data_IF_094753769078
#
_entry.id   IF_094753769078
#
_cell.length_a   1.000
_cell.length_b   1.000
_cell.length_c   1.000
_cell.angle_alpha   90.00
_cell.angle_beta   90.00
_cell.angle_gamma   90.00
#
_symmetry.space_group_name_H-M   'P 1'
#
loop_
_entity.id
_entity.type
_entity.pdbx_description
1 polymer ?
#
# COMPACT_ATOMS: atom_id res chain seq x y z
N UNK A 1 32.88 3.85 26.56
CA UNK A 1 32.20 2.64 26.26
C UNK A 1 30.91 3.36 25.61
N UNK A 2 30.57 2.49 24.38
CA UNK A 2 29.38 3.30 23.80
C UNK A 2 28.32 2.35 24.23
N UNK A 3 26.98 3.43 24.51
CA UNK A 3 25.81 2.99 25.10
C UNK A 3 25.89 2.00 24.25
N UNK A 4 25.17 0.78 24.98
CA UNK A 4 24.09 -0.29 24.13
C UNK A 4 22.84 0.15 24.00
N UNK A 5 23.15 0.43 22.66
CA UNK A 5 21.70 0.57 21.54
C UNK A 5 20.27 -0.47 22.04
N UNK A 6 19.65 0.07 23.04
CA UNK A 6 18.48 -0.96 23.09
C UNK A 6 17.28 -0.36 22.30
N UNK A 7 17.25 -2.06 21.66
CA UNK A 7 17.06 -2.44 20.32
C UNK A 7 14.90 -2.62 20.89
N UNK A 8 14.48 -1.98 20.34
CA UNK A 8 12.75 -2.67 19.68
C UNK A 8 12.31 -3.60 19.20
N UNK A 9 11.73 -4.48 19.75
CA UNK A 9 11.55 -5.33 18.71
C UNK A 9 10.36 -5.09 17.93
N UNK A 10 10.27 -5.62 16.49
CA UNK A 10 9.42 -4.96 15.29
C UNK A 10 8.05 -5.38 15.70
N UNK A 11 7.94 -6.40 16.08
CA UNK A 11 6.20 -7.00 16.47
C UNK A 11 6.08 -6.74 17.94
N UNK A 12 5.17 -6.13 17.78
CA UNK A 12 4.80 -5.49 19.52
C UNK A 12 4.16 -6.77 20.37
N UNK A 13 4.74 -6.40 21.80
CA UNK A 13 4.70 -7.83 23.02
C UNK A 13 3.48 -8.38 22.40
N UNK A 14 2.18 -7.64 22.89
CA UNK A 14 1.34 -8.45 22.42
C UNK A 14 0.72 -9.11 21.26
N UNK A 15 0.88 -9.66 20.12
CA UNK A 15 1.42 -10.28 18.95
C UNK A 15 2.34 -11.24 18.63
N UNK A 16 3.03 -11.22 20.09
CA UNK A 16 4.84 -12.08 20.12
C UNK A 16 4.24 -13.35 20.72
N UNK A 17 4.62 -14.42 20.05
CA UNK A 17 4.24 -15.76 20.47
C UNK A 17 5.49 -16.40 20.44
N UNK A 18 5.33 -18.28 21.19
CA UNK A 18 6.47 -18.76 20.82
C UNK A 18 6.58 -19.23 19.02
N UNK A 19 7.86 -18.88 18.74
CA UNK A 19 7.85 -19.67 16.95
C UNK A 19 7.89 -21.11 16.76
N UNK A 20 7.31 -21.02 15.87
CA UNK A 20 7.52 -22.32 14.98
C UNK A 20 7.89 -22.67 14.35
N UNK A 21 8.33 -21.24 13.50
CA UNK A 21 9.45 -20.56 12.51
C UNK A 21 10.29 -19.56 12.56
N UNK A 22 11.28 -20.49 12.54
CA UNK A 22 12.45 -19.64 13.05
C UNK A 22 12.67 -18.30 12.26
N UNK A 23 13.04 -16.87 13.08
CA UNK A 23 13.36 -15.10 11.93
C UNK A 23 14.54 -15.58 11.58
N UNK A 24 14.89 -15.19 10.34
CA UNK A 24 16.23 -14.94 9.64
C UNK A 24 17.31 -14.09 10.31
N UNK A 25 16.83 -12.82 11.34
CA UNK A 25 17.34 -12.14 12.25
C UNK A 25 18.62 -13.06 12.69
N UNK A 26 20.13 -12.37 12.46
CA UNK A 26 20.96 -13.13 13.16
C UNK A 26 21.04 -12.85 14.64
N UNK A 27 22.08 -13.98 14.89
CA UNK A 27 22.11 -13.76 16.38
C UNK A 27 22.83 -13.12 16.90
N UNK A 28 22.25 -12.13 17.95
CA UNK A 28 23.20 -10.60 18.56
C UNK A 28 22.91 -9.92 17.29
N UNK A 29 22.13 -9.69 16.85
CA UNK A 29 21.96 -8.17 15.53
C UNK A 29 21.98 -6.69 15.77
N UNK A 30 22.71 -6.24 15.30
CA UNK A 30 22.26 -4.96 15.49
C UNK A 30 22.50 -4.27 13.88
N UNK A 31 21.63 -3.96 13.63
CA UNK A 31 21.44 -2.61 12.17
C UNK A 31 22.01 -1.52 12.27
N UNK A 32 22.48 -1.30 11.33
CA UNK A 32 24.24 -0.34 10.60
C UNK A 32 23.01 0.89 10.90
N UNK A 33 21.55 1.32 11.21
CA UNK A 33 21.59 2.24 11.26
C UNK A 33 20.24 2.35 12.12
N UNK A 34 19.28 3.93 12.54
CA UNK A 34 17.90 3.54 12.70
C UNK A 34 16.97 3.49 12.24
N UNK A 35 16.31 2.39 12.40
CA UNK A 35 14.80 2.62 11.31
C UNK A 35 13.35 1.93 12.71
N UNK A 36 12.33 2.60 11.96
CA UNK A 36 11.18 2.56 13.17
C UNK A 36 10.08 1.12 12.49
N UNK A 37 8.65 1.18 13.52
CA UNK A 37 7.58 0.66 13.06
C UNK A 37 6.19 1.29 13.94
N UNK A 38 5.17 1.72 13.30
CA UNK A 38 3.92 2.09 13.78
C UNK A 38 3.52 1.18 14.91
N UNK A 39 3.35 1.82 15.95
CA UNK A 39 2.59 0.93 16.92
C UNK A 39 0.78 1.40 16.97
N UNK A 40 0.53 -0.11 16.77
CA UNK A 40 -1.50 0.56 16.66
C UNK A 40 -1.70 0.33 18.09
N UNK A 41 -3.42 0.25 18.23
CA UNK A 41 -3.60 0.49 19.65
C UNK A 41 -3.44 -1.33 19.78
N UNK A 42 -3.88 -1.77 20.80
CA UNK A 42 -3.40 -3.13 21.37
C UNK A 42 -4.87 -4.02 21.30
N UNK A 43 -6.22 -2.98 21.06
CA UNK A 43 -7.16 -3.74 20.95
C UNK A 43 -7.82 -3.79 19.58
N UNK A 44 -6.96 -3.50 18.22
CA UNK A 44 -7.27 -3.34 17.18
C UNK A 44 -6.89 -4.54 16.55
N UNK A 45 -7.73 -5.29 15.85
CA UNK A 45 -7.32 -6.10 15.46
C UNK A 45 -6.90 -6.74 13.70
N UNK A 46 -7.63 -5.65 13.33
CA UNK A 46 -7.43 -5.60 11.37
C UNK A 46 -7.15 -4.12 11.37
N UNK A 47 -6.95 -3.56 10.14
CA UNK A 47 -7.30 -2.60 9.46
C UNK A 47 -8.00 -2.88 8.18
N UNK A 48 -8.69 -1.89 7.31
CA UNK A 48 -8.92 -1.34 5.77
C UNK A 48 -8.28 -0.64 5.40
N UNK A 49 -7.71 -0.89 4.58
CA UNK A 49 -6.99 -0.08 3.17
C UNK A 49 -7.90 -0.74 2.10
N UNK A 50 -8.80 0.70 1.43
CA UNK A 50 -9.32 0.54 0.05
C UNK A 50 -8.90 1.40 -0.93
N UNK A 51 -8.47 1.20 -2.60
CA UNK A 51 -8.04 2.27 -3.34
C UNK A 51 -9.23 2.26 -4.34
N UNK A 52 -9.90 3.72 -3.98
CA UNK A 52 -11.27 3.75 -5.11
C UNK A 52 -10.63 4.93 -5.93
N UNK A 53 -11.01 4.41 -7.23
CA UNK A 53 -10.00 4.79 -8.66
C UNK A 53 -11.11 5.16 -9.60
N UNK A 54 -10.86 6.44 -10.59
CA UNK A 54 -11.39 6.39 -11.84
C UNK A 54 -10.24 6.20 -12.28
N UNK A 55 -10.30 6.03 -13.81
CA UNK A 55 -9.75 5.87 -15.08
C UNK A 55 -10.45 6.30 -16.03
N UNK A 56 -9.05 7.53 -16.92
CA UNK A 56 -9.60 8.07 -17.92
C UNK A 56 -8.45 8.58 -19.01
N UNK A 57 -8.66 9.11 -20.26
CA UNK A 57 -8.01 9.37 -21.36
C UNK A 57 -7.22 10.52 -20.16
N UNK A 58 -5.70 10.60 -21.03
CA UNK A 58 -5.01 11.60 -19.90
C UNK A 58 -4.81 12.88 -20.58
N UNK A 59 -5.93 13.56 -21.34
CA UNK A 59 -6.50 14.27 -21.75
C UNK A 59 -7.47 15.43 -21.00
N UNK A 60 -7.81 15.01 -20.04
CA UNK A 60 -9.22 14.98 -18.96
C UNK A 60 -8.07 16.24 -18.06
N UNK A 61 -9.07 17.11 -17.51
CA UNK A 61 -7.75 18.05 -16.32
C UNK A 61 -8.16 16.96 -14.87
N UNK A 62 -6.78 17.10 -14.57
CA UNK A 62 -6.49 16.95 -13.50
C UNK A 62 -7.59 16.89 -12.43
N UNK A 63 -7.73 15.77 -11.66
CA UNK A 63 -8.92 16.31 -10.48
C UNK A 63 -9.73 16.65 -10.68
N UNK A 64 -10.57 16.44 -11.68
CA UNK A 64 -12.19 16.91 -12.36
C UNK A 64 -13.01 16.35 -11.33
N UNK A 65 -14.27 16.73 -11.93
CA UNK A 65 -15.77 16.37 -11.51
C UNK A 65 -16.02 15.08 -10.63
N UNK A 66 -15.66 13.76 -11.59
CA UNK A 66 -15.46 12.42 -11.64
C UNK A 66 -14.35 12.10 -10.67
N UNK A 67 -13.19 12.59 -9.78
CA UNK A 67 -12.66 12.45 -8.96
C UNK A 67 -12.84 13.00 -7.53
N UNK A 68 -13.33 14.09 -8.19
CA UNK A 68 -13.95 15.08 -6.78
C UNK A 68 -15.21 14.54 -6.25
N UNK A 69 -16.22 13.59 -7.08
CA UNK A 69 -16.90 12.55 -6.50
C UNK A 69 -16.81 11.66 -5.92
N UNK A 70 -15.25 10.92 -5.92
CA UNK A 70 -14.30 9.69 -5.01
C UNK A 70 -14.36 10.48 -3.57
N UNK A 71 -13.55 11.65 -3.74
CA UNK A 71 -13.27 12.45 -2.34
C UNK A 71 -14.51 13.22 -1.99
N UNK A 72 -15.67 13.40 -2.47
CA UNK A 72 -16.69 13.54 -1.48
C UNK A 72 -17.46 12.36 -0.52
N UNK A 73 -17.36 11.26 -0.72
CA UNK A 73 -17.14 9.78 0.08
C UNK A 73 -16.30 9.58 0.83
N UNK A 74 -14.87 10.17 0.56
CA UNK A 74 -14.19 10.03 1.61
C UNK A 74 -14.27 11.37 2.52
N UNK A 75 -14.62 12.36 2.10
CA UNK A 75 -14.63 13.43 3.14
C UNK A 75 -15.87 13.89 4.00
N UNK A 76 -17.09 13.24 3.33
CA UNK A 76 -18.64 13.26 3.88
C UNK A 76 -18.68 11.70 4.66
N UNK A 77 -19.88 11.86 5.40
CA UNK A 77 -20.32 10.58 6.05
C UNK A 77 -20.22 11.21 7.80
N UNK A 78 -20.69 10.39 8.40
CA UNK A 78 -20.50 10.06 10.48
C UNK A 78 -19.04 10.35 10.51
N UNK A 79 -19.07 11.09 11.42
CA UNK A 79 -17.32 11.67 12.20
C UNK A 79 -17.13 10.29 12.75
N UNK A 80 -17.87 9.19 12.68
CA UNK A 80 -17.66 7.75 13.78
C UNK A 80 -17.01 6.72 12.35
N UNK A 81 -18.09 6.90 11.11
CA UNK A 81 -17.49 6.16 10.14
C UNK A 81 -16.17 6.46 9.31
N UNK A 82 -16.24 7.74 9.11
CA UNK A 82 -15.45 8.43 8.13
C UNK A 82 -14.11 7.57 8.32
N UNK A 83 -12.94 7.67 7.44
CA UNK A 83 -11.96 7.49 7.08
C UNK A 83 -10.81 7.45 7.74
N UNK A 84 -10.31 7.18 9.27
CA UNK A 84 -9.00 7.95 9.75
C UNK A 84 -8.22 8.56 8.90
N UNK A 85 -7.49 8.35 8.28
CA UNK A 85 -6.79 9.07 6.86
C UNK A 85 -7.64 8.58 5.57
N UNK A 86 -6.82 9.36 4.76
CA UNK A 86 -6.65 9.13 3.54
C UNK A 86 -6.04 9.87 2.43
N UNK A 87 -5.55 9.15 1.43
CA UNK A 87 -4.37 9.64 0.62
C UNK A 87 -4.92 9.92 -1.18
N UNK A 88 -4.37 11.42 -1.83
CA UNK A 88 -4.88 11.51 -2.98
C UNK A 88 -3.66 10.73 -3.77
N UNK A 89 -3.50 10.30 -4.82
CA UNK A 89 -2.57 10.20 -5.83
C UNK A 89 -3.28 9.40 -7.35
N UNK A 90 -2.23 9.76 -8.36
CA UNK A 90 -3.06 9.52 -9.23
C UNK A 90 -1.50 8.54 -10.17
N UNK A 91 -1.50 7.90 -11.15
CA UNK A 91 -0.41 7.41 -11.91
C UNK A 91 -1.10 7.51 -13.45
N UNK A 92 -0.11 7.84 -14.92
CA UNK A 92 -0.57 7.17 -16.46
C UNK A 92 -0.06 5.94 -16.32
N UNK A 93 -1.10 4.79 -16.67
CA UNK A 93 -0.54 3.46 -16.95
C UNK A 93 0.12 3.06 -18.24
N UNK A 94 0.81 2.12 -18.54
CA UNK A 94 1.33 1.50 -19.89
C UNK A 94 0.19 1.69 -20.58
N UNK A 95 -0.76 1.57 -20.70
CA UNK A 95 -1.92 1.86 -21.88
C UNK A 95 -2.21 3.13 -22.57
N UNK A 96 -1.32 4.08 -21.17
CA UNK A 96 -2.06 5.84 -21.68
C UNK A 96 -2.79 6.15 -20.90
N UNK A 97 -3.44 5.50 -19.77
CA UNK A 97 -4.57 5.63 -19.24
C UNK A 97 -4.37 6.59 -17.93
N UNK A 98 -4.29 7.58 -17.49
CA UNK A 98 -4.72 8.33 -16.03
C UNK A 98 -5.91 7.78 -15.12
N UNK A 99 -4.80 7.39 -13.98
CA UNK A 99 -5.77 6.73 -12.60
C UNK A 99 -5.52 7.54 -11.42
N UNK A 100 -6.68 8.27 -11.25
CA UNK A 100 -6.68 9.12 -9.93
C UNK A 100 -7.50 8.29 -9.01
N UNK A 101 -6.91 8.05 -7.58
CA UNK A 101 -6.92 7.25 -7.10
C UNK A 101 -7.26 8.05 -5.61
N UNK A 102 -8.36 7.78 -4.72
CA UNK A 102 -8.16 8.20 -3.07
C UNK A 102 -8.14 6.72 -2.57
N UNK A 103 -7.35 6.83 -1.42
CA UNK A 103 -6.58 5.74 -0.31
C UNK A 103 -7.26 5.90 0.76
N UNK A 104 -8.44 5.82 1.33
CA UNK A 104 -8.96 5.29 2.72
C UNK A 104 -8.51 4.50 3.27
N UNK A 105 -8.21 4.53 4.75
CA UNK A 105 -8.04 3.52 5.72
C UNK A 105 -9.27 3.46 6.62
N UNK A 106 -9.30 2.48 7.58
CA UNK A 106 -10.03 2.24 8.61
C UNK A 106 -9.55 1.29 9.85
N UNK A 107 -9.60 1.52 10.99
CA UNK A 107 -9.01 0.90 11.93
C UNK A 107 -9.99 -0.51 12.17
N UNK A 108 -11.14 -0.34 11.59
CA UNK A 108 -11.99 -1.64 11.39
C UNK A 108 -13.16 -1.89 10.38
N UNK A 109 -13.29 -3.14 10.08
CA UNK A 109 -14.05 -3.31 8.87
C UNK A 109 -15.83 -3.12 9.21
N UNK A 110 -15.97 -2.85 10.73
CA UNK A 110 -17.54 -2.27 10.70
C UNK A 110 -17.69 -0.91 10.33
N UNK A 111 -16.41 -0.04 10.80
CA UNK A 111 -16.23 1.19 10.31
C UNK A 111 -16.29 1.64 9.21
N UNK A 112 -15.96 0.67 8.15
CA UNK A 112 -16.03 1.06 6.48
C UNK A 112 -17.04 0.31 5.91
N UNK A 113 -17.83 -0.16 6.48
CA UNK A 113 -19.05 -1.07 6.66
C UNK A 113 -20.19 0.37 6.57
N UNK A 114 -19.86 0.69 7.69
CA UNK A 114 -20.74 1.90 8.43
C UNK A 114 -21.11 3.08 7.19
N UNK A 115 -19.69 3.37 6.99
CA UNK A 115 -19.24 4.68 6.12
C UNK A 115 -19.74 4.25 4.58
N UNK A 116 -19.48 3.01 3.99
CA UNK A 116 -19.91 2.60 2.62
C UNK A 116 -21.37 2.97 2.73
N UNK A 117 -22.42 2.63 4.17
CA UNK A 117 -23.70 2.71 3.71
C UNK A 117 -24.20 4.47 4.00
N UNK A 118 -23.29 4.79 4.90
CA UNK A 118 -23.79 6.57 5.72
C UNK A 118 -23.36 7.73 4.49
N UNK A 119 -22.28 7.10 3.87
CA UNK A 119 -22.16 7.93 2.88
C UNK A 119 -22.54 8.38 1.40
N UNK A 120 -23.36 7.19 1.52
CA UNK A 120 -24.19 6.65 0.17
C UNK A 120 -23.27 6.12 -0.96
N UNK A 121 -22.09 5.81 -0.51
CA UNK A 121 -20.75 5.13 -1.13
C UNK A 121 -21.65 4.10 -2.10
N UNK A 122 -22.14 2.84 -1.28
CA UNK A 122 -22.68 1.62 -1.47
C UNK A 122 -24.03 1.98 -2.48
N UNK A 123 -24.77 2.60 -2.33
CA UNK A 123 -25.66 2.91 -3.41
C UNK A 123 -25.45 3.65 -4.89
N UNK A 124 -24.46 4.45 -4.54
CA UNK A 124 -23.88 4.75 -5.85
C UNK A 124 -23.06 4.00 -6.42
N UNK A 125 -22.20 3.32 -5.62
CA UNK A 125 -21.62 1.87 -6.43
C UNK A 125 -22.34 0.96 -7.65
N UNK A 126 -23.63 0.53 -6.65
CA UNK A 126 -24.22 -0.11 -7.08
C UNK A 126 -24.91 -0.20 -8.01
N UNK A 127 -25.43 1.14 -8.45
CA UNK A 127 -26.08 2.05 -9.38
C UNK A 127 -24.79 2.68 -10.44
N UNK A 128 -24.09 2.57 -10.55
CA UNK A 128 -22.82 3.00 -11.38
C UNK A 128 -23.02 2.37 -12.69
N UNK A 129 -23.83 2.69 -13.97
CA UNK A 129 -23.30 2.19 -14.89
C UNK A 129 -21.95 2.01 -15.80
N UNK A 130 -21.57 1.01 -16.10
CA UNK A 130 -20.84 0.87 -16.95
C UNK A 130 -20.51 1.62 -18.61
N UNK A 131 -19.70 2.97 -18.18
CA UNK A 131 -19.64 3.69 -19.76
C UNK A 131 -18.02 3.69 -20.03
N UNK A 132 -17.90 4.09 -21.51
CA UNK A 132 -17.01 4.04 -22.52
C UNK A 132 -16.09 4.50 -22.46
N UNK A 133 -16.44 6.02 -21.64
CA UNK A 133 -15.60 7.33 -21.46
C UNK A 133 -14.82 7.22 -20.02
N UNK A 134 -14.89 6.45 -19.03
CA UNK A 134 -14.20 6.04 -17.51
C UNK A 134 -14.41 4.58 -17.03
N UNK A 135 -13.01 4.70 -16.51
CA UNK A 135 -13.36 3.26 -15.58
C UNK A 135 -13.35 3.71 -14.69
N UNK A 136 -14.53 3.15 -13.68
CA UNK A 136 -14.36 3.17 -12.54
C UNK A 136 -13.52 1.47 -11.65
N UNK A 137 -13.02 1.43 -10.67
CA UNK A 137 -12.52 0.89 -9.68
C UNK A 137 -12.46 1.21 -8.08
N UNK A 138 -12.36 -0.41 -7.36
CA UNK A 138 -12.04 -0.42 -5.89
C UNK A 138 -11.56 -1.63 -5.86
N UNK A 139 -10.69 -1.56 -5.22
CA UNK A 139 -9.72 -2.87 -4.61
C UNK A 139 -9.11 -2.23 -2.81
N UNK A 140 -10.46 -3.37 -2.29
CA UNK A 140 -10.03 -3.24 -0.62
C UNK A 140 -9.24 -4.76 -0.12
N UNK A 141 -9.07 -4.27 1.09
CA UNK A 141 -7.69 -5.24 1.56
C UNK A 141 -8.36 -4.94 2.94
N UNK A 142 -8.40 -6.46 3.49
CA UNK A 142 -8.66 -6.38 5.27
C UNK A 142 -7.86 -7.30 5.88
N UNK A 143 -6.68 -6.95 6.21
CA UNK A 143 -5.22 -7.78 6.72
C UNK A 143 -5.37 -7.31 8.32
N UNK A 144 -5.28 -8.63 9.17
CA UNK A 144 -5.00 -8.41 10.23
C UNK A 144 -3.75 -8.03 10.38
N UNK A 145 -3.79 -7.41 12.30
CA UNK A 145 -2.34 -6.63 12.20
C UNK A 145 -1.05 -7.70 12.48
N UNK A 146 -1.42 -8.91 12.68
CA UNK A 146 -0.25 -9.93 12.24
C UNK A 146 0.06 -10.37 11.51
N UNK A 147 -0.89 -9.56 10.18
CA UNK A 147 -0.10 -9.54 9.10
C UNK A 147 -0.16 -8.50 8.10
N UNK A 148 0.15 -7.38 8.50
CA UNK A 148 1.03 -6.44 8.35
C UNK A 148 2.07 -6.09 9.13
N UNK A 149 2.60 -5.07 8.59
CA UNK A 149 4.20 -4.67 8.89
C UNK A 149 4.38 -3.33 8.69
N UNK A 150 5.39 -2.27 9.18
CA UNK A 150 5.62 -1.16 8.27
C UNK A 150 7.11 -1.18 8.94
N UNK A 151 7.62 -0.18 8.14
CA UNK A 151 9.11 0.01 8.46
C UNK A 151 9.42 1.35 7.50
N UNK A 152 10.21 2.65 8.82
CA UNK A 152 9.83 3.44 8.32
C UNK A 152 11.59 4.51 8.60
N UNK A 153 12.32 5.26 7.87
CA UNK A 153 13.52 5.95 8.29
C UNK A 153 13.55 7.15 9.36
N UNK A 154 12.35 7.82 9.20
CA UNK A 154 11.59 8.72 10.47
C UNK A 154 11.00 8.33 10.83
N UNK A 155 10.78 8.87 12.44
CA UNK A 155 9.94 8.70 12.96
C UNK A 155 8.41 9.73 13.17
N UNK A 156 9.04 10.68 12.85
CA UNK A 156 7.91 11.88 13.01
C UNK A 156 6.73 11.94 11.88
N UNK A 157 7.19 11.87 11.03
CA UNK A 157 5.61 11.87 10.08
C UNK A 157 5.48 10.35 9.85
N UNK A 158 3.64 9.84 9.70
CA UNK A 158 3.86 9.01 9.22
C UNK A 158 3.03 8.79 8.18
N UNK A 159 2.89 7.89 7.29
CA UNK A 159 2.41 7.69 6.50
C UNK A 159 1.37 6.58 6.02
N UNK A 160 0.22 6.66 5.26
CA UNK A 160 -0.80 5.83 5.05
C UNK A 160 -1.25 5.09 5.99
N UNK A 161 -1.36 3.84 6.23
CA UNK A 161 -1.98 3.19 7.73
C UNK A 161 -1.38 3.73 9.01
N UNK A 162 -0.37 4.24 8.79
CA UNK A 162 0.54 4.46 10.17
C UNK A 162 -0.81 6.04 10.80
N UNK A 163 -0.97 6.61 9.70
CA UNK A 163 -2.08 7.30 10.43
C UNK A 163 -2.27 7.01 11.11
N UNK A 164 -3.02 5.42 11.69
CA UNK A 164 -3.82 5.37 12.63
C UNK A 164 -3.18 4.88 13.90
N UNK A 165 -1.76 5.07 13.78
CA UNK A 165 -1.03 4.52 14.60
C UNK A 165 -1.15 5.37 16.13
N UNK A 166 -1.35 4.38 17.38
CA UNK A 166 -0.93 5.19 18.53
C UNK A 166 0.52 5.74 18.92
N UNK A 167 1.37 4.56 18.73
CA UNK A 167 2.57 5.50 18.87
C UNK A 167 3.71 4.95 17.94
N UNK A 168 4.92 5.23 17.59
CA UNK A 168 5.88 4.59 16.77
C UNK A 168 7.09 4.06 17.76
N UNK A 169 7.62 2.61 17.56
CA UNK A 169 8.35 2.03 17.99
C UNK A 169 9.90 3.05 18.78
N UNK A 170 10.65 2.55 19.43
CA UNK A 170 12.24 2.57 19.72
C UNK A 170 13.10 2.64 18.13
N UNK A 171 14.59 2.39 18.30
CA UNK A 171 14.98 1.79 17.08
C UNK A 171 14.70 0.59 16.76
N UNK A 172 14.43 -0.07 15.77
CA UNK A 172 14.09 -1.93 15.75
C UNK A 172 15.15 -2.85 15.45
N UNK A 173 14.99 -3.29 15.83
CA UNK A 173 16.28 -4.77 15.70
C UNK A 173 15.86 -5.33 13.68
N UNK A 174 14.55 -5.49 13.49
CA UNK A 174 14.60 -6.70 12.40
C UNK A 174 13.99 -5.80 11.16
N UNK A 175 15.40 -5.56 10.53
CA UNK A 175 15.41 -3.89 9.37
C UNK A 175 17.14 -4.37 8.88
N UNK A 176 17.58 -3.94 7.67
CA UNK A 176 18.34 -4.22 6.85
C UNK A 176 19.06 -5.51 6.77
N UNK A 177 18.35 -6.50 6.72
CA UNK A 177 18.79 -7.67 6.10
C UNK A 177 17.95 -8.49 5.20
N UNK A 178 18.06 -9.52 4.31
CA UNK A 178 17.03 -10.30 3.63
C UNK A 178 16.13 -10.71 3.93
N UNK A 179 15.06 -10.74 4.54
CA UNK A 179 13.96 -11.45 4.93
C UNK A 179 13.53 -10.85 6.28
N UNK A 180 14.30 -9.29 6.97
CA UNK A 180 13.44 -8.79 7.97
C UNK A 180 12.16 -8.23 7.72
N UNK A 181 11.69 -7.88 6.47
CA UNK A 181 10.31 -7.72 6.05
C UNK A 181 9.71 -8.97 6.50
N UNK A 182 9.81 -10.72 6.34
CA UNK A 182 8.89 -11.02 6.77
C UNK A 182 9.10 -11.36 8.24
N UNK A 183 9.86 -11.51 8.87
CA UNK A 183 10.14 -11.41 10.52
C UNK A 183 9.72 -10.04 11.30
N UNK A 184 9.23 -8.94 10.49
CA UNK A 184 8.61 -7.95 11.02
C UNK A 184 6.96 -8.24 11.19
N UNK A 185 6.43 -9.21 10.53
CA UNK A 185 5.18 -10.22 10.24
C UNK A 185 4.97 -10.93 11.59
N UNK A 186 4.22 -10.70 12.53
CA UNK A 186 3.81 -11.26 13.34
C UNK A 186 2.87 -12.94 12.93
N UNK A 187 2.26 -12.93 12.05
CA UNK A 187 1.98 -14.07 12.02
C UNK A 187 2.82 -14.98 11.29
N UNK A 188 4.04 -14.81 10.66
CA UNK A 188 5.40 -15.20 10.25
C UNK A 188 5.76 -15.93 11.76
N UNK A 189 5.92 -15.77 12.69
CA UNK A 189 6.48 -16.19 13.82
C UNK A 189 5.85 -17.92 13.55
N UNK A 190 4.08 -17.97 13.49
CA UNK A 190 3.66 -19.69 13.18
C UNK A 190 3.27 -19.98 11.85
N UNK A 191 2.97 -19.05 10.77
CA UNK A 191 2.53 -19.25 9.41
C UNK A 191 3.86 -19.13 8.65
N UNK A 192 3.80 -20.00 7.45
CA UNK A 192 4.65 -19.92 6.60
C UNK A 192 4.59 -18.75 5.34
N UNK A 193 2.65 -18.33 5.56
CA UNK A 193 2.40 -17.20 4.30
C UNK A 193 2.44 -17.34 3.06
N UNK A 194 2.14 -18.43 2.72
CA UNK A 194 2.33 -19.68 1.44
C UNK A 194 1.03 -18.46 0.68
N UNK A 195 1.29 -17.95 -0.72
CA UNK A 195 0.48 -17.25 -1.32
C UNK A 195 0.20 -18.65 -2.26
N UNK A 196 -0.96 -17.20 -3.84
CA UNK A 196 -1.16 -18.34 -4.35
C UNK A 196 -0.86 -18.12 -6.09
N UNK A 197 0.16 -19.05 -6.57
CA UNK A 197 0.74 -18.83 -7.71
C UNK A 197 -0.40 -18.12 -8.69
N UNK A 198 0.10 -16.59 -9.50
CA UNK A 198 -0.71 -15.94 -10.39
C UNK A 198 -0.14 -16.57 -12.05
N UNK A 199 0.67 -17.05 -11.95
CA UNK A 199 1.72 -17.57 -13.31
C UNK A 199 2.24 -18.74 -12.81
N UNK A 200 1.97 -19.31 -14.51
CA UNK A 200 1.24 -18.95 -15.19
C UNK A 200 -0.56 -19.42 -14.79
N UNK A 201 -1.18 -18.20 -15.38
CA UNK A 201 -2.39 -18.14 -15.11
C UNK A 201 -3.11 -19.26 -15.75
N UNK A 202 -3.88 -19.77 -14.47
CA UNK A 202 -4.85 -20.96 -14.94
C UNK A 202 -5.87 -20.83 -15.64
N UNK A 203 -6.30 -22.08 -16.92
CA UNK A 203 -7.14 -21.45 -17.63
C UNK A 203 -8.47 -21.45 -17.14
N UNK A 204 -8.68 -21.63 -15.88
CA UNK A 204 -10.31 -20.70 -15.24
C UNK A 204 -10.10 -19.20 -14.77
N UNK A 205 -8.92 -18.76 -15.20
CA UNK A 205 -8.62 -17.39 -14.46
C UNK A 205 -8.42 -16.65 -15.68
N UNK A 206 -8.38 -17.31 -17.16
CA UNK A 206 -8.08 -17.04 -18.47
C UNK A 206 -9.48 -15.83 -19.06
N UNK A 207 -9.96 -14.74 -17.80
CA UNK A 207 -10.36 -14.12 -19.08
C UNK A 207 -10.25 -13.89 -20.12
N UNK A 208 -11.13 -14.10 -21.40
CA UNK A 208 -11.00 -13.78 -22.24
C UNK A 208 -10.36 -12.46 -22.70
N UNK A 209 -9.52 -12.35 -23.11
CA UNK A 209 -9.26 -10.84 -24.18
C UNK A 209 -10.49 -10.43 -25.02
N UNK A 210 -10.81 -9.56 -24.00
CA UNK A 210 -12.24 -8.63 -24.83
C UNK A 210 -12.55 -7.41 -24.44
N UNK A 211 -13.37 -6.58 -25.15
CA UNK A 211 -13.56 -4.72 -24.89
C UNK A 211 -14.41 -4.97 -23.13
N UNK A 212 -13.59 -4.44 -22.18
CA UNK A 212 -14.25 -4.20 -21.28
C UNK A 212 -14.90 -3.13 -20.36
N UNK A 213 -15.26 -2.00 -21.52
CA UNK A 213 -15.41 -0.62 -21.20
C UNK A 213 -16.96 -0.46 -20.86
N UNK A 214 -17.49 -1.71 -21.06
CA UNK A 214 -18.94 -1.40 -20.72
C UNK A 214 -19.41 -2.74 -19.64
N UNK A 215 -18.51 -2.84 -19.37
CA UNK A 215 -18.43 -4.37 -18.13
C UNK A 215 -18.49 -3.58 -16.42
N UNK A 216 -19.06 -4.62 -15.75
CA UNK A 216 -18.57 -4.29 -13.87
C UNK A 216 -18.17 -5.91 -13.77
N UNK A 217 -16.63 -6.04 -13.45
CA UNK A 217 -15.98 -7.12 -13.53
C UNK A 217 -15.83 -7.46 -12.06
N UNK A 218 -15.32 -8.83 -11.23
CA UNK A 218 -15.00 -8.78 -10.19
C UNK A 218 -13.91 -9.45 -10.19
N UNK A 219 -13.64 -9.57 -9.41
CA UNK A 219 -12.07 -9.70 -9.36
C UNK A 219 -11.97 -10.66 -8.01
N UNK A 220 -12.08 -12.09 -7.49
CA UNK A 220 -11.65 -12.70 -6.35
C UNK A 220 -9.93 -12.50 -5.77
N UNK A 221 -10.60 -12.09 -4.35
CA UNK A 221 -9.14 -12.44 -3.63
C UNK A 221 -7.98 -13.11 -3.67
N UNK A 222 -6.85 -13.09 -3.80
CA UNK A 222 -5.99 -14.52 -3.73
C UNK A 222 -5.59 -14.68 -1.94
N UNK A 223 -5.38 -16.01 -1.55
CA UNK A 223 -4.85 -16.38 -0.39
C UNK A 223 -3.44 -15.72 -0.08
N UNK A 224 -2.95 -14.86 1.01
CA UNK A 224 -1.71 -14.14 1.25
C UNK A 224 -1.09 -13.76 0.09
N UNK A 225 -1.85 -13.18 -0.78
CA UNK A 225 -1.49 -11.77 -1.59
C UNK A 225 -0.82 -10.56 -0.83
N UNK A 226 0.43 -10.33 -1.19
CA UNK A 226 1.42 -9.39 -0.86
C UNK A 226 1.35 -8.31 -1.34
N UNK A 227 0.64 -7.03 -0.26
CA UNK A 227 0.59 -5.90 -0.88
C UNK A 227 1.50 -4.62 -0.15
N UNK A 228 2.28 -4.05 -1.37
CA UNK A 228 3.31 -3.07 -1.05
C UNK A 228 3.17 -1.93 -1.41
N UNK A 229 3.03 -1.09 0.07
CA UNK A 229 2.83 0.58 -0.48
C UNK A 229 4.20 1.07 0.01
N UNK A 230 5.28 1.26 -1.09
CA UNK A 230 6.47 1.62 -0.51
C UNK A 230 7.01 3.00 -0.88
N UNK A 231 6.83 3.89 -0.09
CA UNK A 231 6.77 5.60 -0.42
C UNK A 231 8.20 6.34 0.00
N UNK A 232 8.17 7.62 -0.77
CA UNK A 232 9.56 8.29 -1.11
C UNK A 232 8.88 9.66 -1.27
N UNK A 233 9.40 10.12 0.21
CA UNK A 233 8.99 11.49 0.10
C UNK A 233 10.98 12.58 0.43
N UNK A 234 10.47 13.63 -0.71
CA UNK A 234 11.87 14.22 -0.65
C UNK A 234 11.27 15.59 -0.69
N UNK A 235 10.25 16.04 -0.13
CA UNK A 235 9.52 17.53 0.04
C UNK A 235 10.43 18.51 1.21
N UNK A 236 10.97 17.66 2.04
CA UNK A 236 11.43 18.60 3.12
C UNK A 236 13.19 17.83 3.15
N UNK A 237 13.69 17.67 2.06
CA UNK A 237 14.86 17.66 2.02
C UNK A 237 15.76 18.95 2.04
N UNK A 238 17.18 18.92 2.29
CA UNK A 238 17.99 20.50 2.41
C UNK A 238 18.70 19.99 0.32
N UNK A 239 18.89 20.64 -0.54
CA UNK A 239 19.46 20.75 -1.38
C UNK A 239 19.91 19.89 -2.12
N UNK A 240 21.41 19.53 -1.07
CA UNK A 240 21.95 18.01 -1.54
C UNK A 240 21.50 17.32 -1.91
N UNK A 241 20.53 16.26 -0.15
CA UNK A 241 19.77 15.57 -0.77
C UNK A 241 18.63 15.69 -1.76
N UNK A 242 18.05 16.72 -1.92
CA UNK A 242 16.74 16.75 -2.73
C UNK A 242 17.42 16.25 -4.39
N UNK A 243 18.87 16.80 -4.77
CA UNK A 243 19.69 16.88 -5.75
C UNK A 243 20.01 15.34 -5.51
N UNK A 244 20.71 14.56 -4.85
CA UNK A 244 20.93 13.11 -4.70
C UNK A 244 20.04 12.28 -5.15
N UNK A 245 18.78 12.66 -4.43
CA UNK A 245 17.34 11.92 -4.76
C UNK A 245 17.22 11.35 -6.01
N UNK A 246 16.71 12.66 -7.28
CA UNK A 246 16.46 13.15 -8.19
C UNK A 246 17.36 12.58 -9.30
N UNK A 247 18.81 13.02 -9.14
CA UNK A 247 19.49 12.43 -10.00
C UNK A 247 20.38 10.97 -9.49
N UNK A 248 20.15 10.28 -8.50
CA UNK A 248 20.64 8.76 -8.71
C UNK A 248 19.80 8.17 -8.31
N UNK A 249 18.85 8.18 -6.97
CA UNK A 249 17.94 7.25 -6.63
C UNK A 249 16.52 7.17 -7.26
N UNK A 250 16.19 8.41 -7.60
CA UNK A 250 15.13 8.39 -8.65
C UNK A 250 15.08 7.57 -9.64
N UNK A 251 16.29 7.74 -10.56
CA UNK A 251 15.81 7.11 -11.82
C UNK A 251 16.02 5.52 -11.63
N UNK A 252 16.92 5.12 -11.15
CA UNK A 252 17.03 3.57 -10.50
C UNK A 252 15.73 3.11 -10.07
N UNK A 253 14.82 4.16 -9.06
CA UNK A 253 13.86 3.35 -8.90
C UNK A 253 12.40 3.53 -9.49
N UNK A 254 12.35 4.42 -11.02
CA UNK A 254 11.38 4.34 -11.90
C UNK A 254 11.96 3.28 -12.78
N UNK A 255 13.11 2.71 -13.27
CA UNK A 255 13.59 1.18 -13.77
C UNK A 255 12.80 0.40 -13.07
N UNK A 256 13.15 0.01 -12.00
CA UNK A 256 12.51 -0.91 -11.48
C UNK A 256 10.67 -1.07 -10.73
N UNK A 257 10.57 -0.02 -10.84
CA UNK A 257 8.93 -0.17 -11.02
C UNK A 257 8.30 0.51 -12.47
N UNK A 258 9.55 0.37 -13.88
CA UNK A 258 8.98 0.27 -14.73
C UNK A 258 8.55 -1.48 -15.35
N UNK A 259 9.84 -2.25 -14.98
CA UNK A 259 9.84 -3.68 -14.72
C UNK A 259 8.74 -4.12 -14.55
N UNK A 260 9.10 -4.23 -12.64
CA UNK A 260 7.50 -4.59 -12.19
C UNK A 260 5.83 -4.43 -12.66
N UNK A 261 5.98 -3.33 -13.76
CA UNK A 261 4.77 -2.74 -14.61
C UNK A 261 5.14 -3.75 -15.93
N UNK A 262 6.13 -3.80 -16.34
CA UNK A 262 6.09 -4.68 -17.95
C UNK A 262 6.62 -5.90 -17.87
N UNK A 263 7.52 -6.30 -17.34
CA UNK A 263 7.62 -7.62 -16.67
C UNK A 263 7.14 -8.48 -15.07
N UNK A 264 6.08 -7.59 -14.98
CA UNK A 264 6.22 -8.41 -13.55
C UNK A 264 5.51 -9.81 -13.27
N UNK A 265 4.85 -10.01 -14.33
CA UNK A 265 4.49 -11.74 -14.24
C UNK A 265 5.90 -12.43 -14.09
N UNK A 266 7.12 -12.11 -14.57
CA UNK A 266 8.59 -13.15 -14.90
C UNK A 266 8.53 -13.08 -12.94
N UNK A 267 8.32 -12.30 -11.87
CA UNK A 267 8.65 -11.92 -10.60
C UNK A 267 7.10 -12.56 -9.72
N UNK A 268 6.33 -13.15 -10.01
CA UNK A 268 5.00 -12.96 -9.22
C UNK A 268 4.41 -11.36 -9.29
N UNK A 269 4.65 -10.44 -9.67
CA UNK A 269 3.98 -9.30 -9.53
C UNK A 269 2.92 -9.03 -10.69
N UNK A 270 1.56 -8.80 -9.93
CA UNK A 270 0.31 -9.41 -10.55
C UNK A 270 -0.16 -7.44 -11.34
N UNK A 271 0.48 -6.54 -10.12
CA UNK A 271 -0.13 -5.48 -11.19
C UNK A 271 0.80 -4.40 -9.89
N UNK A 272 1.57 -3.46 -10.28
CA UNK A 272 2.49 -2.40 -10.18
C UNK A 272 2.11 -1.16 -10.13
N UNK A 273 1.66 -0.34 -9.83
CA UNK A 273 1.51 1.31 -9.69
C UNK A 273 2.61 2.41 -9.56
N UNK A 274 3.44 3.15 -10.13
CA UNK A 274 4.36 4.15 -9.61
C UNK A 274 3.38 5.55 -9.40
N UNK A 275 3.07 5.29 -8.11
CA UNK A 275 2.33 6.89 -8.00
C UNK A 275 2.51 7.70 -7.38
N UNK A 276 2.41 9.56 -8.16
CA UNK A 276 2.47 10.20 -7.05
C UNK A 276 1.45 10.75 -6.75
N UNK A 277 1.72 11.00 -5.15
CA UNK A 277 0.58 11.55 -4.64
C UNK A 277 0.28 12.96 -4.91
N UNK A 278 -0.80 13.58 -4.80
CA UNK A 278 -1.35 14.81 -4.99
C UNK A 278 -2.14 15.21 -3.84
N UNK A 279 -1.98 16.47 -4.32
CA UNK A 279 -2.31 17.83 -2.68
C UNK A 279 -3.50 17.70 -3.49
N UNK A 280 -4.91 17.05 -2.00
CA UNK A 280 -6.12 17.22 -1.85
C UNK A 280 -6.95 18.51 -2.23
N UNK A 281 -6.13 19.48 -2.38
CA UNK A 281 -6.70 20.91 -2.78
C UNK A 281 -6.34 21.80 -3.69
N UNK A 282 -5.48 21.22 -4.21
CA UNK A 282 -4.43 21.86 -5.79
C UNK A 282 -4.27 21.16 -6.96
N UNK A 283 -5.03 21.06 -7.39
CA UNK A 283 -5.07 20.17 -9.23
C UNK A 283 -4.07 20.19 -9.70
N UNK A 284 -3.37 21.45 -9.86
CA UNK A 284 -2.28 21.28 -10.61
C UNK A 284 -0.94 22.06 -9.66
N UNK A 285 -0.85 21.29 -9.03
CA UNK A 285 0.62 21.38 -7.81
C UNK A 285 1.06 19.39 -7.48
N UNK A 286 2.30 19.18 -8.10
CA UNK A 286 2.77 17.83 -8.22
C UNK A 286 3.29 18.20 -6.62
N UNK A 287 3.44 17.30 -5.96
CA UNK A 287 3.98 16.49 -4.42
C UNK A 287 5.47 16.11 -5.12
N UNK A 288 6.34 16.63 -3.88
CA UNK A 288 7.41 16.10 -4.06
C UNK A 288 7.16 14.45 -3.21
N UNK A 289 6.14 13.67 -3.54
CA UNK A 289 6.22 12.51 -3.05
C UNK A 289 5.67 11.15 -3.96
N UNK A 290 5.83 10.32 -3.76
CA UNK A 290 5.80 9.01 -4.77
C UNK A 290 5.43 8.00 -3.88
N UNK A 291 4.89 6.55 -4.29
CA UNK A 291 5.07 5.22 -3.64
C UNK A 291 4.78 4.53 -4.34
N UNK A 292 5.68 3.41 -4.45
CA UNK A 292 5.18 2.05 -5.24
C UNK A 292 4.20 0.92 -4.88
N UNK A 293 3.28 0.70 -5.60
CA UNK A 293 2.07 -0.03 -5.07
C UNK A 293 1.81 -1.32 -5.63
N UNK A 294 2.50 -2.32 -5.40
CA UNK A 294 2.56 -3.55 -5.96
C UNK A 294 1.86 -4.44 -5.40
N UNK A 295 1.36 -5.34 -6.28
CA UNK A 295 0.65 -6.48 -5.52
C UNK A 295 1.44 -7.94 -5.99
N UNK A 296 1.79 -8.90 -5.00
CA UNK A 296 2.31 -9.84 -5.28
C UNK A 296 1.75 -11.12 -4.90
N UNK A 297 1.76 -12.10 -6.00
CA UNK A 297 1.34 -13.64 -5.47
C UNK A 297 1.21 -14.36 -4.05
N UNK A 298 2.88 -13.91 -4.10
CA UNK A 298 3.22 -14.47 -2.52
C UNK A 298 4.46 -13.10 -1.89
N UNK A 299 3.89 -13.58 -0.70
CA UNK A 299 5.29 -12.78 -0.31
C UNK A 299 6.83 -12.87 -0.38
N UNK A 300 6.99 -14.54 -0.60
CA UNK A 300 8.33 -14.66 -1.51
C UNK A 300 8.73 -13.81 -2.78
N UNK A 301 7.74 -13.79 -3.77
CA UNK A 301 7.74 -13.60 -5.11
C UNK A 301 8.13 -11.68 -4.76
N UNK A 302 7.70 -11.33 -3.81
CA UNK A 302 8.02 -9.80 -3.31
C UNK A 302 9.70 -9.87 -2.48
N UNK A 303 9.98 -10.91 -1.58
CA UNK A 303 11.10 -10.88 -1.13
C UNK A 303 12.22 -11.35 -2.17
N UNK A 304 11.89 -12.41 -3.37
CA UNK A 304 12.79 -12.53 -4.40
C UNK A 304 13.27 -11.44 -5.75
N UNK A 305 11.98 -10.48 -5.74
CA UNK A 305 12.39 -8.95 -6.42
C UNK A 305 13.09 -8.32 -5.71
N UNK A 306 13.27 -8.35 -4.28
CA UNK A 306 13.84 -7.42 -3.43
C UNK A 306 15.34 -7.40 -2.91
N UNK A 307 15.57 -8.47 -3.18
CA UNK A 307 17.17 -8.97 -2.53
C UNK A 307 18.25 -8.67 -3.52
#
# INVERSE_FOLDING_TARGET
MAEERALDHAIPSHLQTERTIPAKTPDGFVPPFPSYTARFPKEAKDLVMAIIGVQHEDSVDPQGPAYQKLVSFVEHGSKKSKPKYWEAASVTDNRGFRNEVVIPYWQTKADFEEWSRDSGFDAWWADLRAESERGWFMEIFFPTLDRFETVFSDNVVPDGAAYMRSSVSGEMQQHFYWGSMRDRLAAAQTDHLIGEPAFPKPSAEQVKKGDTRKQRITVSGRKNLAVIRSGQDWSNTNPSEHKLYLETMHPVLTKGMEFLRDKGEEVGCISNRFMQCMHKTSPKQNTERTFGLGYFDDLKSLEGWSK
#
